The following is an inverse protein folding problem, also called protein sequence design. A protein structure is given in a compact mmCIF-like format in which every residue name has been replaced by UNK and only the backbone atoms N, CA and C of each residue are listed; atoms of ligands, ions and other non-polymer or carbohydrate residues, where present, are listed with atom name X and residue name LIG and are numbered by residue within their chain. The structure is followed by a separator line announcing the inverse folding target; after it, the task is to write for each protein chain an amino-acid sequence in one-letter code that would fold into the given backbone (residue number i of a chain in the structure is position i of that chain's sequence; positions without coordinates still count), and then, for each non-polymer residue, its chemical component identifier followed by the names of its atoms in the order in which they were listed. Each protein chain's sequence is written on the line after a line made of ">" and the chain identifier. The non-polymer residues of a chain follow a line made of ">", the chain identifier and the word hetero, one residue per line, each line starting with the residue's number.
data_IF_257144283978
#
_entry.id   IF_257144283978
#
_cell.length_a   1.000
_cell.length_b   1.000
_cell.length_c   1.000
_cell.angle_alpha   90.00
_cell.angle_beta   90.00
_cell.angle_gamma   90.00
#
_symmetry.space_group_name_H-M   'P 1'
#
loop_
_entity.id
_entity.type
_entity.pdbx_description
1 polymer ?
#
# COMPACT_ATOMS: atom_id res chain seq x y z
N UNK A 1 -11.17 -18.18 -3.22
CA UNK A 1 -10.18 -17.99 -4.02
C UNK A 1 -9.68 -16.45 -3.34
N UNK A 2 -11.02 -15.75 -3.72
CA UNK A 2 -10.37 -14.07 -3.22
C UNK A 2 -10.14 -13.83 -1.96
N UNK A 3 -10.43 -14.48 -1.12
CA UNK A 3 -9.44 -14.18 0.34
C UNK A 3 -8.27 -14.79 0.62
N UNK A 4 -8.10 -15.88 -0.11
CA UNK A 4 -6.59 -16.79 -0.34
C UNK A 4 -5.52 -15.76 -1.22
N UNK A 5 -6.17 -15.45 -2.46
CA UNK A 5 -5.90 -13.87 -3.15
C UNK A 5 -5.42 -12.87 -2.26
N UNK A 6 -6.14 -12.21 -1.84
CA UNK A 6 -6.14 -10.87 -0.79
C UNK A 6 -4.88 -11.51 0.33
N UNK A 7 -4.93 -12.36 1.20
CA UNK A 7 -4.25 -13.12 2.12
C UNK A 7 -2.42 -13.67 1.32
N UNK A 8 -2.47 -14.05 -0.16
CA UNK A 8 -1.86 -14.14 -0.55
C UNK A 8 -0.70 -12.43 -0.94
N UNK A 9 -1.56 -11.97 -1.77
CA UNK A 9 -0.79 -10.77 -1.68
C UNK A 9 -0.37 -9.50 -0.84
N UNK A 10 -1.34 -9.72 0.53
CA UNK A 10 -0.59 -9.21 1.70
C UNK A 10 0.15 -9.93 2.55
N UNK A 11 0.65 -11.32 2.35
CA UNK A 11 1.96 -12.13 2.90
C UNK A 11 1.47 -12.38 4.26
N UNK A 12 0.09 -12.74 4.57
CA UNK A 12 -0.44 -13.10 5.51
C UNK A 12 -0.31 -14.55 5.66
N UNK A 13 1.01 -14.67 6.95
CA UNK A 13 1.72 -16.05 6.81
C UNK A 13 0.38 -16.66 8.35
N UNK A 14 0.11 -17.80 7.53
CA UNK A 14 -0.71 -18.81 9.05
C UNK A 14 0.91 -19.34 9.50
N UNK A 15 1.27 -19.44 10.29
CA UNK A 15 2.53 -20.00 10.54
C UNK A 15 2.37 -21.07 10.89
N UNK A 16 2.52 -22.21 9.96
CA UNK A 16 2.68 -23.70 9.97
C UNK A 16 4.07 -23.95 10.56
N UNK A 17 4.20 -24.50 11.95
CA UNK A 17 5.23 -25.06 12.43
C UNK A 17 5.86 -26.39 11.65
N UNK A 18 7.27 -26.64 11.98
CA UNK A 18 7.85 -27.48 11.81
C UNK A 18 6.95 -29.08 11.65
N UNK A 19 7.03 -29.99 10.49
CA UNK A 19 6.21 -31.36 10.49
C UNK A 19 6.41 -31.59 11.83
N UNK A 20 5.74 -31.95 12.55
CA UNK A 20 5.96 -32.43 13.71
C UNK A 20 4.51 -32.69 15.48
N UNK A 21 3.36 -33.19 14.59
CA UNK A 21 3.18 -33.72 15.87
C UNK A 21 2.07 -33.02 17.41
N UNK A 22 1.73 -31.62 16.56
CA UNK A 22 0.85 -30.69 17.65
C UNK A 22 -0.68 -30.50 16.73
N UNK A 23 -1.54 -30.42 18.06
CA UNK A 23 -3.10 -29.78 16.89
C UNK A 23 -2.75 -28.77 16.09
N UNK A 24 -2.43 -28.26 14.96
CA UNK A 24 -2.38 -26.89 14.14
C UNK A 24 -2.98 -25.94 14.84
N UNK A 25 -3.95 -25.94 14.92
CA UNK A 25 -4.79 -24.20 15.70
C UNK A 25 -4.13 -24.07 16.83
N UNK A 26 -2.92 -24.15 17.74
CA UNK A 26 -2.63 -24.09 19.02
C UNK A 26 -1.44 -23.18 19.00
N UNK A 27 -0.57 -23.27 17.96
CA UNK A 27 0.56 -22.60 17.76
C UNK A 27 0.64 -21.13 17.27
N UNK A 28 -0.77 -21.16 16.49
CA UNK A 28 -1.01 -19.46 15.99
C UNK A 28 -1.22 -18.71 16.68
N UNK A 29 -1.60 -19.06 17.83
CA UNK A 29 -2.33 -17.86 18.91
C UNK A 29 -1.02 -17.62 20.16
N UNK A 30 0.39 -18.40 19.94
CA UNK A 30 1.18 -18.23 21.22
C UNK A 30 1.98 -17.07 21.05
N UNK A 31 1.54 -16.38 20.01
CA UNK A 31 2.00 -15.10 19.82
C UNK A 31 1.42 -13.72 20.23
N UNK A 32 -0.07 -14.37 20.83
CA UNK A 32 -1.12 -13.69 21.57
C UNK A 32 -0.48 -13.92 23.36
N UNK A 33 0.22 -14.67 23.43
CA UNK A 33 0.70 -14.72 24.95
C UNK A 33 1.50 -13.91 25.29
N UNK A 34 1.22 -12.98 25.88
CA UNK A 34 2.10 -11.74 27.10
C UNK A 34 3.03 -12.20 27.68
N UNK A 35 4.16 -12.24 28.08
CA UNK A 35 5.13 -12.95 29.05
C UNK A 35 5.44 -11.35 29.65
N UNK A 36 5.43 -10.63 30.87
CA UNK A 36 5.59 -9.76 31.50
C UNK A 36 7.42 -9.94 31.68
N UNK A 37 7.85 -11.24 32.12
CA UNK A 37 9.04 -11.50 32.85
C UNK A 37 10.20 -11.11 31.77
N UNK A 38 9.55 -11.44 30.69
CA UNK A 38 10.63 -11.36 29.29
C UNK A 38 10.57 -10.29 28.71
N UNK A 39 9.41 -9.40 28.48
CA UNK A 39 9.59 -8.23 27.75
C UNK A 39 10.05 -6.98 29.05
N UNK A 40 10.34 -7.44 30.52
CA UNK A 40 10.84 -6.73 31.33
C UNK A 40 12.27 -7.16 31.46
N UNK A 41 13.03 -7.89 31.43
CA UNK A 41 14.44 -8.22 30.86
C UNK A 41 14.80 -7.62 29.55
N UNK A 42 14.15 -7.94 28.34
CA UNK A 42 14.03 -7.15 26.98
C UNK A 42 14.51 -6.10 27.15
N UNK A 43 13.46 -5.13 27.94
CA UNK A 43 13.54 -3.70 28.25
C UNK A 43 14.77 -3.27 29.20
N UNK A 44 15.09 -3.99 29.85
CA UNK A 44 16.70 -3.73 30.47
C UNK A 44 17.79 -3.86 29.88
N UNK A 45 17.56 -5.06 29.17
CA UNK A 45 19.08 -5.22 28.00
C UNK A 45 19.22 -4.78 27.40
N UNK A 46 18.24 -3.74 26.67
CA UNK A 46 18.08 -2.62 25.56
C UNK A 46 19.24 -3.24 24.16
N UNK A 47 18.97 -4.49 23.71
CA UNK A 47 19.75 -5.44 22.92
C UNK A 47 19.95 -3.83 21.55
N UNK A 48 19.25 -3.07 21.01
CA UNK A 48 19.35 -2.59 19.96
C UNK A 48 20.38 -1.27 20.27
N UNK A 49 20.65 -0.75 21.44
CA UNK A 49 21.48 -0.02 21.71
C UNK A 49 22.94 0.00 21.01
N UNK A 50 22.99 -1.40 20.87
CA UNK A 50 23.99 -1.94 20.51
C UNK A 50 24.61 -2.31 18.78
N UNK A 51 23.24 -2.01 18.03
CA UNK A 51 23.13 -2.42 16.56
C UNK A 51 21.58 -1.33 16.29
N UNK A 52 21.77 -0.16 15.09
CA UNK A 52 20.82 0.55 15.06
C UNK A 52 19.93 -0.24 14.18
N UNK A 53 20.65 -1.11 13.57
CA UNK A 53 19.89 -1.96 12.54
C UNK A 53 19.28 -3.58 13.32
N UNK A 54 18.45 -3.49 14.41
CA UNK A 54 18.48 -4.79 15.39
C UNK A 54 17.20 -5.28 15.41
N UNK A 55 16.24 -3.57 14.89
CA UNK A 55 14.74 -4.44 14.10
C UNK A 55 14.80 -4.55 13.03
N UNK A 56 14.76 -6.00 12.13
CA UNK A 56 14.30 -6.08 10.98
C UNK A 56 12.52 -6.17 10.29
N UNK A 57 12.18 -6.69 11.24
CA UNK A 57 10.78 -7.07 10.79
C UNK A 57 9.87 -6.47 11.56
N UNK A 58 8.39 -6.52 11.58
CA UNK A 58 7.43 -6.16 11.94
C UNK A 58 6.26 -6.67 11.99
N UNK A 59 5.53 -7.32 13.10
CA UNK A 59 4.26 -7.99 12.98
C UNK A 59 3.20 -7.92 13.45
N UNK A 60 2.38 -7.42 12.72
CA UNK A 60 1.00 -6.56 13.05
C UNK A 60 -0.18 -7.40 12.95
N UNK A 61 -1.00 -7.43 13.78
CA UNK A 61 -2.32 -8.31 13.98
C UNK A 61 -3.06 -7.83 13.10
N UNK A 62 -4.14 -8.73 12.28
CA UNK A 62 -4.71 -8.33 11.28
C UNK A 62 -5.72 -6.94 12.33
N UNK A 63 -6.50 -7.58 13.43
CA UNK A 63 -7.46 -6.06 13.57
C UNK A 63 -6.41 -5.40 13.67
N UNK A 64 -5.61 -5.06 14.18
CA UNK A 64 -4.77 -3.48 14.46
C UNK A 64 -4.94 -3.01 13.20
N UNK A 65 -4.26 -4.17 11.90
CA UNK A 65 -4.18 -3.46 10.59
C UNK A 65 -5.52 -2.95 10.34
N UNK A 66 -6.86 -3.37 10.71
CA UNK A 66 -8.38 -3.13 10.13
C UNK A 66 -8.65 -1.87 11.13
N UNK A 67 -8.12 -1.58 12.19
CA UNK A 67 -8.52 -0.57 13.18
C UNK A 67 -7.70 0.98 11.98
N UNK A 68 -6.45 0.36 11.59
CA UNK A 68 -5.19 1.93 11.56
C UNK A 68 -6.07 1.84 9.99
N UNK A 69 -6.25 0.96 8.94
CA UNK A 69 -6.94 0.88 7.99
C UNK A 69 -8.25 1.75 7.67
N UNK A 70 -9.18 1.54 8.72
CA UNK A 70 -10.15 2.21 8.52
C UNK A 70 -9.93 3.64 9.47
N UNK A 71 -9.20 3.98 10.57
CA UNK A 71 -8.95 5.27 10.75
C UNK A 71 -8.56 5.84 9.97
N UNK A 72 -7.49 5.82 9.32
CA UNK A 72 -7.15 6.00 8.00
C UNK A 72 -7.55 6.74 7.06
N UNK A 73 -8.54 5.73 6.09
CA UNK A 73 -9.70 6.05 5.55
C UNK A 73 -10.78 7.37 5.90
N UNK A 74 -11.07 6.98 7.64
CA UNK A 74 -11.96 8.29 7.44
C UNK A 74 -11.58 9.43 7.82
N UNK A 75 -9.87 9.81 7.55
CA UNK A 75 -9.69 11.14 7.69
C UNK A 75 -9.58 12.01 5.97
N UNK A 76 -9.98 10.69 5.14
CA UNK A 76 -10.24 11.27 3.78
C UNK A 76 -8.60 11.63 3.12
N UNK A 77 -8.57 13.04 3.08
CA UNK A 77 -7.64 13.58 2.37
C UNK A 77 -6.57 14.19 3.33
N UNK A 78 -6.96 14.31 4.39
CA UNK A 78 -6.43 14.94 5.82
C UNK A 78 -5.74 13.66 6.37
N UNK A 79 -4.26 14.10 6.93
CA UNK A 79 -3.46 13.42 7.71
C UNK A 79 -3.66 12.45 8.89
N UNK A 80 -4.21 11.59 9.55
CA UNK A 80 -4.45 11.60 10.68
C UNK A 80 -3.21 10.34 11.54
N UNK A 81 -3.49 10.41 12.95
CA UNK A 81 -2.02 9.78 13.51
C UNK A 81 -3.40 9.10 15.18
N UNK A 82 -2.57 8.09 14.81
CA UNK A 82 -2.97 7.24 15.97
C UNK A 82 -1.67 7.17 16.83
N UNK A 83 -2.06 6.00 17.84
CA UNK A 83 -1.00 5.57 18.73
C UNK A 83 -1.44 4.44 19.09
N UNK A 84 -0.26 3.09 19.04
CA UNK A 84 -0.32 1.63 19.18
C UNK A 84 0.53 1.50 20.31
N UNK A 85 0.66 0.58 21.35
CA UNK A 85 1.41 0.33 22.92
C UNK A 85 2.86 0.44 22.58
N UNK A 86 3.38 0.47 20.98
CA UNK A 86 4.76 0.44 21.09
C UNK A 86 5.06 1.06 19.77
N UNK A 87 4.25 1.80 19.30
CA UNK A 87 4.19 2.79 17.58
C UNK A 87 3.17 3.76 17.46
N UNK A 88 3.82 4.71 16.66
CA UNK A 88 2.83 6.00 16.40
C UNK A 88 2.09 5.28 14.50
N UNK A 89 1.26 5.26 14.25
CA UNK A 89 0.70 5.20 13.14
C UNK A 89 0.30 6.47 12.68
N UNK A 90 0.58 6.76 11.00
CA UNK A 90 -0.50 7.67 10.14
C UNK A 90 -0.91 7.35 8.99
N UNK A 91 -1.30 8.36 8.57
CA UNK A 91 -1.49 8.17 7.06
C UNK A 91 -0.97 9.36 6.39
N UNK A 92 -1.12 8.94 5.16
CA UNK A 92 -0.38 9.98 4.11
C UNK A 92 -1.30 9.70 2.64
N UNK A 93 -2.64 10.64 2.67
CA UNK A 93 -3.00 10.19 1.22
C UNK A 93 -2.68 10.52 0.01
N UNK A 94 -2.50 9.20 -0.50
CA UNK A 94 -1.92 9.46 -2.02
C UNK A 94 -0.53 9.64 -2.39
N UNK A 95 0.31 9.97 -1.28
CA UNK A 95 1.66 9.69 -2.14
C UNK A 95 2.91 9.07 -0.87
N UNK A 96 1.96 8.01 -0.80
CA UNK A 96 3.38 7.04 -0.49
C UNK A 96 3.14 6.68 0.60
N UNK A 97 4.14 5.63 1.00
CA UNK A 97 4.31 5.09 2.61
C UNK A 97 5.93 5.34 2.94
N UNK A 98 6.53 6.46 3.64
CA UNK A 98 8.01 7.09 3.87
C UNK A 98 7.58 8.19 4.85
N UNK A 99 8.79 8.72 5.41
CA UNK A 99 8.64 9.27 6.71
C UNK A 99 9.26 11.04 6.25
N UNK A 100 8.36 11.87 6.27
CA UNK A 100 8.79 13.45 6.11
C UNK A 100 9.62 13.76 6.98
N UNK A 101 10.44 15.04 6.71
CA UNK A 101 11.44 15.70 8.04
C UNK A 101 10.53 15.72 9.48
N UNK A 102 9.68 16.20 9.46
CA UNK A 102 8.66 16.59 10.24
C UNK A 102 8.50 15.00 11.40
N UNK A 103 8.24 14.04 10.52
CA UNK A 103 7.70 12.19 11.21
C UNK A 103 9.24 12.06 11.23
N UNK A 104 10.19 12.39 10.75
CA UNK A 104 11.63 11.92 10.89
C UNK A 104 11.88 12.59 12.46
N UNK A 105 11.78 13.80 12.64
CA UNK A 105 12.26 14.62 13.94
C UNK A 105 11.52 14.10 15.16
N UNK A 106 9.80 14.04 14.99
CA UNK A 106 8.89 13.49 16.11
C UNK A 106 9.53 11.79 16.15
N UNK A 107 9.88 11.38 15.24
CA UNK A 107 10.40 9.43 15.38
C UNK A 107 11.33 9.94 16.74
N UNK A 108 12.83 10.33 15.79
CA UNK A 108 13.91 10.59 16.84
C UNK A 108 13.33 10.82 18.24
N UNK A 109 12.21 11.92 18.55
CA UNK A 109 11.92 12.17 19.41
C UNK A 109 11.37 10.96 20.34
N UNK A 110 10.50 10.48 19.65
CA UNK A 110 9.81 9.00 20.35
C UNK A 110 10.77 7.79 20.44
N UNK A 111 11.74 7.84 19.84
CA UNK A 111 13.07 7.03 19.80
C UNK A 111 13.74 7.16 21.34
N UNK A 112 13.76 8.50 21.39
CA UNK A 112 14.81 9.33 22.50
C UNK A 112 14.23 8.70 23.98
N UNK A 113 12.56 8.90 23.99
CA UNK A 113 12.24 8.73 25.31
C UNK A 113 11.39 7.80 25.78
N UNK A 114 10.68 6.96 24.83
CA UNK A 114 9.72 5.94 24.46
C UNK A 114 10.43 4.57 23.67
N UNK A 115 11.57 4.17 23.90
CA UNK A 115 12.18 3.16 23.24
C UNK A 115 12.02 1.65 23.90
N UNK A 116 11.61 1.30 23.03
CA UNK A 116 11.98 1.04 22.07
C UNK A 116 10.46 1.59 21.06
N UNK A 117 10.95 2.31 20.10
CA UNK A 117 9.76 2.61 19.27
C UNK A 117 9.62 2.72 18.08
N UNK A 118 8.75 2.64 17.15
CA UNK A 118 8.67 2.81 15.56
C UNK A 118 7.26 3.52 14.69
N UNK A 119 7.70 3.83 13.37
CA UNK A 119 6.74 4.90 12.63
C UNK A 119 6.21 3.72 11.91
N UNK A 120 4.65 3.89 12.01
CA UNK A 120 3.94 3.09 10.88
C UNK A 120 2.93 4.38 9.50
N UNK A 121 3.29 4.37 8.26
CA UNK A 121 2.34 4.66 7.37
C UNK A 121 1.53 4.22 6.91
N UNK A 122 0.61 4.69 6.36
CA UNK A 122 -0.53 3.73 6.03
C UNK A 122 -1.04 5.11 4.56
N UNK A 123 -1.31 4.47 3.52
CA UNK A 123 -1.82 5.35 2.37
C UNK A 123 -3.18 4.98 2.05
N UNK A 124 -4.30 5.49 2.44
CA UNK A 124 -5.65 4.92 2.56
C UNK A 124 -6.21 5.13 1.28
N UNK A 125 -5.68 6.08 0.37
CA UNK A 125 -6.28 6.53 -1.12
C UNK A 125 -5.17 5.10 -1.86
N UNK A 126 -3.85 5.45 -1.79
CA UNK A 126 -3.58 4.49 -2.92
C UNK A 126 -3.86 2.40 -2.39
N UNK A 127 -4.29 2.16 -1.22
CA UNK A 127 -4.90 0.59 -0.79
C UNK A 127 -6.09 0.92 -1.49
N UNK A 128 -7.18 2.30 -1.58
CA UNK A 128 -8.55 1.76 -2.66
C UNK A 128 -8.01 1.90 -4.19
N UNK A 129 -7.17 2.43 -4.61
CA UNK A 129 -6.44 2.51 -5.99
C UNK A 129 -6.02 1.34 -6.41
N UNK A 130 -4.84 0.45 -5.67
CA UNK A 130 -4.50 -0.84 -5.54
C UNK A 130 -5.09 -2.04 -5.55
N UNK A 131 -6.06 -1.74 -4.73
CA UNK A 131 -6.76 -3.15 -4.07
C UNK A 131 -5.79 -3.80 -2.78
N UNK A 132 -4.66 -3.47 -2.68
CA UNK A 132 -4.05 -4.10 -1.87
C UNK A 132 -3.13 -2.99 -0.89
N UNK A 133 -3.55 -3.26 0.49
CA UNK A 133 -3.16 -2.40 1.63
C UNK A 133 -1.28 -1.73 1.37
N UNK A 134 -1.30 -0.97 1.50
CA UNK A 134 -0.22 0.15 1.39
C UNK A 134 0.35 0.79 2.27
N UNK A 135 1.03 0.41 3.24
CA UNK A 135 1.50 0.97 4.58
C UNK A 135 3.02 0.28 4.61
N UNK A 136 3.63 1.14 5.61
CA UNK A 136 5.06 1.33 5.29
C UNK A 136 5.59 0.79 6.87
N UNK A 137 6.38 0.15 7.69
CA UNK A 137 6.97 0.54 8.90
C UNK A 137 8.55 0.58 8.57
N UNK A 138 8.82 1.91 9.80
CA UNK A 138 10.00 2.60 9.49
C UNK A 138 10.76 2.99 10.72
N UNK A 139 11.96 3.16 10.75
CA UNK A 139 12.67 2.99 12.14
C UNK A 139 13.83 4.52 12.14
N UNK A 140 13.98 5.66 12.54
CA UNK A 140 14.87 6.51 12.00
C UNK A 140 16.26 6.12 12.77
N UNK A 141 17.44 6.29 12.07
CA UNK A 141 18.85 6.04 12.35
C UNK A 141 19.33 7.01 13.42
N UNK A 142 20.08 6.80 14.52
CA UNK A 142 20.21 7.68 15.46
C UNK A 142 21.63 8.70 14.93
N UNK A 143 21.65 9.99 15.89
CA UNK A 143 22.26 11.23 15.07
C UNK A 143 23.76 10.61 14.86
N UNK A 144 24.14 11.36 14.21
CA UNK A 144 25.09 10.46 13.48
C UNK A 144 25.93 9.33 13.16
N UNK A 145 25.02 8.07 12.82
CA UNK A 145 25.07 7.10 12.27
C UNK A 145 25.04 7.62 10.68
N UNK A 146 26.08 6.91 10.27
CA UNK A 146 25.92 6.66 8.68
C UNK A 146 25.39 5.39 8.31
N UNK A 147 24.35 5.32 7.02
CA UNK A 147 23.83 4.04 6.90
C UNK A 147 24.56 3.20 5.72
N UNK A 148 24.83 2.11 5.67
CA UNK A 148 25.76 1.32 4.60
C UNK A 148 25.16 1.73 3.45
N UNK A 149 25.95 1.96 2.45
CA UNK A 149 25.25 2.05 0.72
C UNK A 149 24.54 1.07 0.39
N UNK A 150 23.39 1.01 1.08
CA UNK A 150 22.24 0.00 0.63
C UNK A 150 21.66 0.65 -0.52
N UNK A 151 20.79 0.64 -1.34
CA UNK A 151 19.93 1.09 -2.56
C UNK A 151 18.99 1.01 -1.86
N UNK A 152 18.13 2.72 -2.14
CA UNK A 152 16.96 3.11 -1.55
C UNK A 152 15.93 2.01 -2.07
N UNK A 153 14.84 1.77 -1.05
CA UNK A 153 14.08 0.96 -0.78
C UNK A 153 13.33 1.24 -1.71
N UNK A 154 12.23 0.57 -2.50
CA UNK A 154 11.27 0.05 -3.67
C UNK A 154 10.89 1.22 -4.16
N UNK A 155 10.87 1.77 -5.26
CA UNK A 155 10.32 2.55 -6.03
C UNK A 155 8.96 3.14 -5.75
N UNK A 156 8.85 4.38 -5.29
CA UNK A 156 7.61 4.61 -5.05
C UNK A 156 7.21 6.32 -5.47
N UNK A 157 6.14 5.99 -6.58
CA UNK A 157 5.53 7.47 -7.11
C UNK A 157 5.17 8.30 -6.26
N UNK A 158 6.28 9.42 -5.88
CA UNK A 158 6.10 10.62 -4.98
C UNK A 158 5.53 11.50 -6.06
N UNK A 159 4.38 12.76 -5.80
CA UNK A 159 4.05 13.28 -6.41
C UNK A 159 5.42 14.93 -6.25
N UNK A 160 5.62 15.84 -7.31
CA UNK A 160 6.41 16.66 -7.14
C UNK A 160 6.67 17.51 -5.93
N UNK A 161 5.47 17.93 -5.60
CA UNK A 161 5.89 18.85 -4.41
C UNK A 161 6.04 18.04 -3.01
N UNK A 162 6.33 16.92 -2.94
CA UNK A 162 6.88 16.19 -1.92
C UNK A 162 8.24 15.58 -1.86
N UNK A 163 8.60 15.81 -3.85
CA UNK A 163 10.17 14.69 -3.67
C UNK A 163 10.89 15.38 -3.17
N UNK A 164 11.10 16.53 -3.08
CA UNK A 164 12.23 17.04 -2.25
C UNK A 164 12.17 16.83 -0.62
N UNK A 165 11.30 16.94 -0.05
CA UNK A 165 11.55 16.21 1.08
C UNK A 165 11.67 15.18 1.48
N UNK A 166 10.99 13.81 0.62
CA UNK A 166 11.43 12.56 0.21
C UNK A 166 13.40 12.95 0.37
N UNK A 167 13.60 13.59 -0.58
CA UNK A 167 15.29 12.84 -1.44
C UNK A 167 16.02 13.86 -0.29
N UNK A 168 15.79 14.54 0.38
CA UNK A 168 16.46 15.06 1.89
C UNK A 168 16.94 14.09 3.13
N UNK A 169 15.41 13.33 3.07
CA UNK A 169 14.84 12.38 4.61
C UNK A 169 15.20 11.13 4.51
N UNK A 170 14.88 10.33 3.04
CA UNK A 170 15.14 8.83 2.42
C UNK A 170 16.45 8.28 2.98
N UNK A 171 17.24 8.98 3.73
CA UNK A 171 18.75 7.81 4.11
C UNK A 171 18.30 8.16 5.74
N UNK A 172 17.91 8.98 6.24
CA UNK A 172 17.47 8.81 7.56
C UNK A 172 16.96 7.77 8.50
N UNK A 173 16.19 7.08 7.45
CA UNK A 173 15.50 5.81 8.05
C UNK A 173 15.70 4.60 7.08
N UNK A 174 15.37 3.11 7.83
CA UNK A 174 14.89 2.17 6.96
C UNK A 174 13.87 1.84 7.43
N UNK A 175 13.00 0.65 5.99
CA UNK A 175 11.99 -0.01 6.55
C UNK A 175 12.17 -1.35 6.90
N UNK A 176 11.37 -1.97 7.81
CA UNK A 176 11.00 -3.25 8.09
C UNK A 176 9.98 -3.78 7.16
N UNK A 177 10.32 -5.37 7.18
CA UNK A 177 9.67 -6.11 6.81
C UNK A 177 8.26 -6.52 7.39
N UNK A 178 7.43 -6.17 6.60
CA UNK A 178 5.80 -6.12 7.43
C UNK A 178 5.06 -7.51 7.30
N UNK A 179 5.30 -8.34 8.25
CA UNK A 179 4.24 -9.36 8.68
C UNK A 179 3.31 -9.25 8.90
N UNK A 180 2.25 -10.30 8.63
CA UNK A 180 0.71 -9.83 9.33
C UNK A 180 0.20 -11.35 10.07
N UNK A 181 -0.34 -11.46 11.47
CA UNK A 181 -0.82 -12.95 11.70
C UNK A 181 -2.55 -12.47 12.05
N UNK A 182 -3.13 -13.73 12.62
CA UNK A 182 -4.15 -13.55 12.98
C UNK A 182 -4.60 -14.60 14.22
N UNK A 183 -5.16 -14.63 14.86
CA UNK A 183 -5.79 -15.62 15.80
C UNK A 183 -6.31 -16.75 14.98
N UNK A 184 -6.37 -18.23 15.31
CA UNK A 184 -7.66 -19.03 15.41
C UNK A 184 -8.55 -18.39 14.76
N UNK A 185 -9.50 -18.03 16.14
CA UNK A 185 -10.74 -17.17 16.18
C UNK A 185 -11.34 -16.43 14.95
N UNK A 186 -10.19 -15.35 14.70
CA UNK A 186 -9.90 -14.23 13.60
C UNK A 186 -10.02 -14.94 12.58
N UNK A 187 -9.43 -16.15 12.19
CA UNK A 187 -9.27 -17.04 11.14
C UNK A 187 -11.07 -17.44 10.58
N UNK A 188 -11.53 -18.09 11.71
CA UNK A 188 -13.25 -18.68 11.66
C UNK A 188 -14.21 -16.87 11.50
N UNK A 189 -13.86 -16.10 12.52
CA UNK A 189 -14.63 -15.13 12.01
C UNK A 189 -14.68 -14.08 10.69
N UNK A 190 -13.60 -14.11 10.15
CA UNK A 190 -13.38 -13.35 9.34
C UNK A 190 -14.12 -14.31 8.06
N UNK A 191 -13.98 -15.80 7.81
CA UNK A 191 -14.66 -16.94 7.06
C UNK A 191 -16.17 -16.52 7.01
N UNK A 192 -16.45 -16.36 8.24
CA UNK A 192 -17.87 -15.90 8.52
C UNK A 192 -18.37 -14.92 8.22
N UNK A 193 -17.76 -13.72 8.04
CA UNK A 193 -17.76 -12.20 7.49
C UNK A 193 -18.02 -12.31 6.01
N UNK A 194 -16.88 -12.93 5.29
CA UNK A 194 -16.81 -13.44 3.79
C UNK A 194 -18.31 -13.74 3.16
N UNK A 195 -19.08 -14.69 3.63
CA UNK A 195 -20.46 -15.33 3.40
C UNK A 195 -21.21 -14.21 3.89
N UNK A 196 -21.49 -13.10 4.23
CA UNK A 196 -22.05 -11.83 4.14
C UNK A 196 -21.64 -10.71 3.17
N UNK A 197 -20.39 -10.69 3.30
CA UNK A 197 -19.71 -9.02 2.69
C UNK A 197 -19.04 -9.82 1.13
N UNK A 198 -19.04 -10.65 0.22
CA UNK A 198 -18.57 -10.62 -0.40
C UNK A 198 -19.43 -10.04 -1.70
N UNK A 199 -20.94 -9.46 -1.66
CA UNK A 199 -21.55 -8.35 -2.37
C UNK A 199 -20.94 -7.32 -2.20
N UNK A 200 -20.34 -6.65 -1.30
CA UNK A 200 -19.42 -5.60 -1.72
C UNK A 200 -18.22 -5.39 -2.19
N UNK A 201 -17.55 -6.74 -2.66
CA UNK A 201 -16.22 -6.73 -3.54
C UNK A 201 -16.60 -6.49 -4.62
N UNK A 202 -18.09 -7.55 -5.14
CA UNK A 202 -18.86 -7.03 -6.24
C UNK A 202 -19.70 -5.68 -6.56
N UNK A 203 -20.26 -5.44 -5.77
CA UNK A 203 -20.40 -4.00 -6.38
C UNK A 203 -19.75 -2.45 -5.79
N UNK A 204 -18.59 -2.57 -5.51
CA UNK A 204 -17.36 -2.10 -5.39
C UNK A 204 -17.14 -1.58 -6.34
N UNK A 205 -16.91 0.39 -7.19
CA UNK A 205 -16.12 0.39 -8.61
C UNK A 205 -15.05 1.71 -8.05
N UNK A 206 -13.67 1.26 -7.99
CA UNK A 206 -12.66 1.95 -7.82
C UNK A 206 -12.41 3.21 -8.98
N UNK A 207 -13.32 3.05 -10.13
CA UNK A 207 -13.35 4.31 -10.80
C UNK A 207 -14.52 4.99 -10.63
N UNK A 208 -15.36 4.71 -9.76
CA UNK A 208 -16.21 6.35 -9.28
C UNK A 208 -15.46 6.80 -7.82
N UNK A 209 -14.98 5.99 -6.91
CA UNK A 209 -14.50 6.17 -5.85
C UNK A 209 -13.23 6.99 -6.04
N UNK A 210 -12.37 7.04 -6.55
CA UNK A 210 -11.31 7.62 -6.65
C UNK A 210 -10.83 8.32 -7.69
N UNK A 211 -11.92 9.26 -8.51
CA UNK A 211 -11.80 10.14 -9.40
C UNK A 211 -11.00 11.22 -9.17
N UNK A 212 -10.83 11.64 -8.10
CA UNK A 212 -9.93 13.16 -7.54
C UNK A 212 -8.63 12.85 -7.74
N UNK A 213 -8.32 11.38 -7.26
CA UNK A 213 -7.04 11.21 -6.93
C UNK A 213 -6.36 10.88 -8.70
N UNK A 214 -7.05 9.88 -9.26
CA UNK A 214 -6.61 9.94 -10.27
C UNK A 214 -6.27 11.27 -11.55
N UNK A 215 -7.43 12.32 -11.20
CA UNK A 215 -7.06 13.29 -11.99
C UNK A 215 -5.98 14.09 -11.36
N UNK A 216 -5.61 14.16 -9.77
CA UNK A 216 -4.47 14.83 -9.32
C UNK A 216 -3.58 14.03 -9.61
N UNK A 217 -3.14 12.58 -9.90
CA UNK A 217 -2.11 11.64 -10.47
C UNK A 217 -1.60 12.20 -11.92
N UNK A 218 -2.72 12.55 -12.78
CA UNK A 218 -2.29 12.51 -14.40
C UNK A 218 -1.79 14.20 -14.25
N UNK A 219 -2.26 15.26 -13.45
CA UNK A 219 -2.05 16.53 -13.27
C UNK A 219 -0.49 16.77 -13.12
N UNK A 220 -0.33 16.22 -11.95
CA UNK A 220 1.37 15.48 -11.75
C UNK A 220 1.80 14.94 -12.66
N UNK A 221 1.99 14.10 -13.36
CA UNK A 221 2.61 13.31 -14.22
C UNK A 221 2.58 14.34 -15.39
N UNK A 222 1.47 15.39 -15.58
CA UNK A 222 1.75 16.29 -16.92
C UNK A 222 2.86 17.15 -16.56
N UNK A 223 2.84 18.06 -15.19
CA UNK A 223 3.72 18.85 -15.09
C UNK A 223 5.38 18.05 -14.71
N UNK A 224 5.27 16.91 -14.44
CA UNK A 224 6.61 15.77 -14.03
C UNK A 224 7.23 15.77 -16.45
N UNK A 225 6.36 15.73 -17.02
CA UNK A 225 6.46 15.31 -18.63
C UNK A 225 7.34 16.85 -19.16
N UNK A 226 6.79 18.18 -18.52
CA UNK A 226 6.62 19.49 -18.83
C UNK A 226 8.45 19.87 -18.30
N UNK A 227 8.35 19.41 -17.16
CA UNK A 227 9.93 19.61 -16.74
C UNK A 227 10.99 18.85 -17.37
N UNK A 228 10.47 17.54 -17.86
CA UNK A 228 11.51 16.92 -18.25
C UNK A 228 11.61 17.62 -19.85
N UNK A 229 10.62 18.21 -20.59
CA UNK A 229 10.82 18.21 -21.55
C UNK A 229 11.78 19.09 -22.01
N UNK A 230 11.52 20.12 -20.78
CA UNK A 230 12.34 21.86 -20.80
C UNK A 230 14.14 21.34 -20.86
N UNK A 231 14.06 20.05 -19.87
CA UNK A 231 15.22 19.89 -19.53
C UNK A 231 16.18 19.21 -21.17
N UNK A 232 15.24 18.52 -21.48
CA UNK A 232 15.85 17.90 -22.75
C UNK A 232 16.06 19.06 -24.06
N UNK A 233 15.20 20.21 -24.09
CA UNK A 233 15.48 21.12 -24.84
C UNK A 233 16.27 22.39 -24.85
N UNK A 234 16.76 22.27 -23.36
CA UNK A 234 18.33 23.47 -22.74
C UNK A 234 19.36 22.15 -23.19
N UNK A 235 19.13 20.92 -23.61
CA UNK A 235 20.44 20.16 -23.38
C UNK A 235 21.01 20.34 -25.15
N UNK A 236 19.70 20.61 -26.10
CA UNK A 236 20.09 20.74 -27.18
C UNK A 236 20.62 22.07 -27.95
N UNK A 237 21.27 22.57 -26.74
CA UNK A 237 21.90 23.90 -27.72
C UNK A 237 23.05 23.75 -26.48
N UNK A 238 23.86 22.79 -25.73
CA UNK A 238 24.90 23.58 -25.50
C UNK A 238 26.11 23.06 -26.47
N UNK A 239 27.38 23.50 -26.27
CA UNK A 239 28.37 23.46 -27.38
C UNK A 239 28.90 22.23 -27.42
N UNK A 240 29.32 21.72 -28.81
CA UNK A 240 29.47 20.15 -29.36
C UNK A 240 30.99 20.12 -29.03
N UNK A 241 30.98 19.78 -27.55
CA UNK A 241 32.71 19.93 -26.74
C UNK A 241 32.38 19.34 -25.53
N UNK A 242 32.30 17.84 -25.50
CA UNK A 242 32.92 17.15 -24.00
C UNK A 242 32.39 15.41 -24.59
N UNK A 243 33.24 14.92 -24.34
CA UNK A 243 33.56 13.22 -24.34
C UNK A 243 32.32 12.57 -23.33
N UNK A 244 32.08 11.54 -23.99
CA UNK A 244 30.77 10.48 -22.82
C UNK A 244 31.56 10.03 -21.52
N UNK A 245 31.45 10.86 -20.49
CA UNK A 245 31.71 10.41 -19.13
C UNK A 245 30.58 9.37 -18.74
N UNK A 246 30.78 8.23 -18.77
CA UNK A 246 29.70 7.14 -18.36
C UNK A 246 29.78 7.78 -16.72
N UNK A 247 28.34 8.72 -16.69
CA UNK A 247 27.74 8.74 -15.34
C UNK A 247 26.93 7.51 -15.45
N UNK A 248 26.98 7.35 -13.81
CA UNK A 248 26.41 5.85 -13.21
C UNK A 248 25.11 5.77 -13.69
N UNK A 249 24.35 4.77 -14.28
CA UNK A 249 22.84 4.68 -14.67
C UNK A 249 22.28 5.28 -13.50
N UNK A 250 21.86 6.21 -13.28
CA UNK A 250 20.92 7.36 -12.69
C UNK A 250 19.81 7.09 -14.19
N UNK A 251 18.29 6.22 -13.69
CA UNK A 251 17.52 6.13 -14.60
C UNK A 251 16.89 7.37 -15.39
N UNK A 252 16.81 7.51 -16.27
CA UNK A 252 16.63 8.58 -16.98
C UNK A 252 15.23 8.98 -16.40
N UNK A 253 15.06 10.48 -16.15
CA UNK A 253 13.50 11.09 -15.74
C UNK A 253 12.74 10.88 -16.33
N UNK A 254 12.82 10.71 -17.95
CA UNK A 254 11.70 10.06 -18.69
C UNK A 254 11.19 8.44 -18.17
N UNK A 255 12.29 7.62 -18.23
CA UNK A 255 11.82 6.30 -17.13
C UNK A 255 11.19 6.77 -15.91
N UNK A 256 11.30 7.06 -15.23
CA UNK A 256 10.35 7.36 -13.90
C UNK A 256 9.46 7.50 -14.54
N UNK A 257 9.00 8.51 -15.00
CA UNK A 257 7.78 9.46 -15.87
C UNK A 257 6.98 8.36 -16.40
N UNK A 258 7.66 7.18 -17.06
CA UNK A 258 7.16 5.89 -18.11
C UNK A 258 6.55 5.25 -16.83
N UNK A 259 6.99 4.69 -16.06
CA UNK A 259 6.46 3.78 -14.57
C UNK A 259 5.32 4.84 -14.02
N UNK A 260 5.86 5.99 -13.77
CA UNK A 260 4.57 6.34 -13.42
C UNK A 260 3.05 6.42 -13.90
N UNK A 261 3.09 6.81 -15.39
CA UNK A 261 1.95 6.38 -16.51
C UNK A 261 1.71 5.04 -16.83
N UNK A 262 2.83 4.27 -16.40
CA UNK A 262 2.35 2.82 -16.67
C UNK A 262 1.57 2.49 -15.43
N UNK A 263 1.55 2.82 -13.94
CA UNK A 263 0.98 2.32 -12.94
C UNK A 263 -0.46 3.36 -13.04
N UNK A 264 -0.12 4.13 -13.29
CA UNK A 264 -1.80 4.77 -13.79
C UNK A 264 -3.02 4.16 -14.48
N UNK A 265 -2.13 3.87 -15.08
CA UNK A 265 -3.19 2.88 -16.72
C UNK A 265 -3.29 1.76 -16.33
N UNK A 266 -2.24 0.94 -15.62
CA UNK A 266 -2.93 -0.99 -15.14
C UNK A 266 -3.87 -0.07 -13.98
N UNK A 267 -3.84 0.50 -12.71
CA UNK A 267 -4.79 0.73 -12.11
C UNK A 267 -6.30 1.45 -12.55
N UNK A 268 -6.27 2.32 -13.92
CA UNK A 268 -7.63 2.20 -14.58
C UNK A 268 -8.11 1.49 -15.06
N UNK A 269 -7.28 0.27 -15.99
CA UNK A 269 -7.27 -0.65 -16.79
C UNK A 269 -7.89 -1.69 -15.72
N UNK A 270 -7.90 -1.74 -14.31
CA UNK A 270 -8.04 -3.10 -13.30
C UNK A 270 -9.63 -2.32 -12.68
N UNK A 271 -9.70 -1.81 -12.89
CA UNK A 271 -11.25 -0.86 -12.70
C UNK A 271 -11.83 -0.90 -13.58
N UNK A 272 -11.39 -1.15 -14.99
CA UNK A 272 -12.71 -1.06 -16.31
C UNK A 272 -12.65 -2.86 -16.09
N UNK A 273 -12.03 -3.62 -16.07
CA UNK A 273 -12.01 -5.11 -15.92
C UNK A 273 -12.79 -5.48 -14.91
N UNK A 274 -13.31 -4.90 -13.91
CA UNK A 274 -13.97 -5.02 -13.24
C UNK A 274 -15.76 -5.02 -13.30
N UNK A 275 -15.66 -3.66 -14.22
CA UNK A 275 -17.03 -3.51 -14.67
C UNK A 275 -17.76 -4.02 -16.09
N UNK A 276 -16.46 -4.74 -16.18
CA UNK A 276 -16.83 -5.75 -17.84
C UNK A 276 -17.39 -6.87 -17.22
N UNK A 277 -16.22 -7.36 -16.07
CA UNK A 277 -16.78 -8.41 -15.23
C UNK A 277 -18.49 -8.29 -14.94
N UNK A 278 -18.98 -7.10 -14.33
CA UNK A 278 -19.91 -7.16 -13.42
C UNK A 278 -21.21 -6.77 -15.18
N UNK A 279 -20.61 -6.23 -15.96
CA UNK A 279 -21.08 -6.52 -16.95
C UNK A 279 -22.14 -7.64 -17.60
N UNK A 280 -21.23 -8.49 -17.90
CA UNK A 280 -21.01 -9.86 -18.53
C UNK A 280 -22.00 -10.89 -17.12
N UNK A 281 -21.57 -10.85 -15.83
CA UNK A 281 -22.15 -11.56 -14.83
C UNK A 281 -23.42 -10.89 -14.58
N UNK A 282 -23.89 -9.27 -14.79
CA UNK A 282 -25.05 -9.29 -14.26
C UNK A 282 -26.19 -8.78 -15.77
N UNK A 283 -25.50 -7.93 -16.26
CA UNK A 283 -26.61 -7.45 -17.31
C UNK A 283 -26.67 -8.21 -18.84
N UNK A 284 -25.10 -9.46 -19.28
CA UNK A 284 -25.48 -9.85 -20.30
C UNK A 284 -26.69 -11.30 -20.38
N UNK A 285 -26.82 -11.56 -19.16
CA UNK A 285 -27.75 -13.09 -19.05
C UNK A 285 -29.06 -12.69 -19.38
N UNK A 286 -29.33 -11.09 -19.29
CA UNK A 286 -30.90 -10.77 -19.40
C UNK A 286 -31.03 -10.70 -21.31
N UNK A 287 -29.96 -10.53 -21.82
CA UNK A 287 -30.14 -10.20 -23.26
C UNK A 287 -30.70 -11.82 -24.20
N UNK A 288 -30.19 -12.52 -23.37
CA UNK A 288 -30.31 -13.77 -24.17
C UNK A 288 -31.73 -14.60 -24.17
N UNK A 289 -32.39 -13.85 -22.86
CA UNK A 289 -33.43 -14.69 -22.53
C UNK A 289 -34.69 -13.96 -23.62
N UNK A 290 -34.24 -12.08 -23.60
CA UNK A 290 -35.47 -11.57 -24.35
C UNK A 290 -35.68 -12.01 -25.92
N UNK A 291 -34.57 -12.94 -26.69
CA UNK A 291 -34.91 -13.26 -28.24
C UNK A 291 -35.54 -14.29 -28.61
N UNK A 292 -37.02 -14.67 -27.57
CA UNK A 292 -37.47 -15.88 -27.49
C UNK A 292 -38.99 -15.58 -27.52
N UNK A 293 -39.84 -14.76 -27.61
CA UNK A 293 -41.38 -14.36 -27.84
C UNK A 293 -41.57 -13.32 -28.29
N UNK A 294 -41.66 -12.72 -29.49
CA UNK A 294 -42.29 -12.29 -30.18
C UNK A 294 -43.45 -12.96 -30.79
N UNK A 295 -45.11 -12.86 -30.55
CA UNK A 295 -46.31 -13.51 -30.86
C UNK A 295 -46.29 -12.81 -32.23
N UNK A 296 -46.32 -13.23 -33.45
CA UNK A 296 -46.81 -12.33 -34.47
C UNK A 296 -48.06 -12.03 -34.45
N UNK A 297 -48.55 -10.66 -34.90
CA UNK A 297 -49.54 -10.00 -34.81
C UNK A 297 -50.01 -10.82 -35.89
N UNK A 298 -51.74 -10.89 -35.91
CA UNK A 298 -52.30 -11.74 -36.90
C UNK A 298 -53.14 -10.69 -38.24
N UNK A 299 -52.74 -10.69 -39.36
CA UNK A 299 -53.49 -10.38 -40.66
C UNK A 299 -54.62 -9.53 -40.40
N UNK A 300 -54.93 -8.62 -40.98
CA UNK A 300 -56.54 -8.10 -41.06
C UNK A 300 -57.09 -8.55 -42.21
N UNK A 301 -58.44 -9.12 -41.94
CA UNK A 301 -59.19 -9.88 -42.80
C UNK A 301 -59.69 -8.85 -43.36
N UNK A 302 -60.12 -8.55 -44.97
CA UNK A 302 -60.64 -7.91 -45.40
C UNK A 302 -62.12 -8.13 -46.07
N UNK A 303 -62.80 -7.94 -45.22
CA UNK A 303 -64.05 -8.08 -45.87
C UNK A 303 -65.05 -7.74 -47.12
N UNK A 304 -65.32 -8.26 -47.65
CA UNK A 304 -66.24 -8.35 -49.15
C UNK A 304 -68.18 -7.92 -49.07
#
# INVERSE_FOLDING_TARGET
>A
MAQQTWELENNIVTMDAPSGSAPENSASDAIFHYDDAAQTKFQREKPWTSDPHYFKRVKISALALLKMVVHARSGGTIEVMGLMQVCSDHSHPGYGCWLSGIDVTTQMLNQQYQEPFLAVVIDPTRTVSAGKVEIGAFRTYPEGYKPPDDPISEYQTIPLNKIEDFGVHCKQYYSLDITYFKSSLDCHLLDLLWNKYWVNTLSSSPLLGNGDYVAGQISDLAEKLEQAENQLSHSRFGPLVAAPQRKKEEESQLAKITRDSAKITVEQVHGLMLQVIKDILFNSICKSGKSQTEPSDPEPMVET
#
